data_IF_788821017496
#
_entry.id   IF_788821017496
#
_cell.length_a   1.000
_cell.length_b   1.000
_cell.length_c   1.000
_cell.angle_alpha   90.00
_cell.angle_beta   90.00
_cell.angle_gamma   90.00
#
_symmetry.space_group_name_H-M   'P 1'
#
loop_
_entity.id
_entity.type
_entity.pdbx_description
1 polymer ?
#
# COMPACT_ATOMS: atom_id res chain seq x y z
N UNK A 1 -26.82 -15.90 -11.83
CA UNK A 1 -26.69 -14.69 -10.50
C UNK A 1 -25.08 -14.76 -9.99
N UNK A 2 -24.39 -14.28 -11.09
CA UNK A 2 -22.57 -14.45 -10.71
C UNK A 2 -22.41 -13.12 -10.03
N UNK A 3 -22.66 -13.44 -8.69
CA UNK A 3 -21.50 -12.28 -8.06
C UNK A 3 -20.19 -11.97 -7.98
N UNK A 4 -19.77 -11.35 -8.45
CA UNK A 4 -18.64 -10.47 -8.61
C UNK A 4 -18.00 -10.69 -6.94
N UNK A 5 -17.10 -11.72 -6.89
CA UNK A 5 -16.29 -11.29 -5.88
C UNK A 5 -15.58 -10.45 -6.19
N UNK A 6 -15.55 -9.31 -5.63
CA UNK A 6 -14.75 -8.03 -5.30
C UNK A 6 -13.74 -8.18 -4.47
N UNK A 7 -12.63 -8.85 -4.93
CA UNK A 7 -10.84 -9.26 -4.69
C UNK A 7 -10.84 -8.30 -3.66
N UNK A 8 -10.78 -8.56 -2.09
CA UNK A 8 -9.84 -7.44 -1.17
C UNK A 8 -9.32 -6.61 -1.71
N UNK A 9 -8.79 -7.10 -2.51
CA UNK A 9 -7.75 -5.85 -3.12
C UNK A 9 -8.42 -4.50 -4.04
N UNK A 10 -9.88 -4.70 -4.49
CA UNK A 10 -10.72 -3.58 -5.06
C UNK A 10 -10.96 -2.99 -3.90
N UNK A 11 -11.56 -3.55 -2.72
CA UNK A 11 -12.28 -2.50 -2.03
C UNK A 11 -11.13 -1.46 -0.98
N UNK A 12 -10.10 -2.40 -0.70
CA UNK A 12 -9.10 -1.63 -0.03
C UNK A 12 -8.35 -0.63 -1.02
N UNK A 13 -8.49 -0.46 -2.39
CA UNK A 13 -8.18 0.60 -3.26
C UNK A 13 -9.13 0.99 -3.29
N UNK A 14 -10.70 1.23 -3.20
CA UNK A 14 -11.26 1.99 -3.41
C UNK A 14 -11.93 3.01 -2.15
N UNK A 15 -12.04 2.08 -0.70
CA UNK A 15 -11.84 2.62 0.19
C UNK A 15 -10.87 3.84 0.36
N UNK A 16 -9.62 3.29 0.46
CA UNK A 16 -8.72 4.61 0.44
C UNK A 16 -8.80 5.65 -0.34
N UNK A 17 -8.96 5.49 -1.99
CA UNK A 17 -9.11 6.91 -2.86
C UNK A 17 -10.40 7.86 -2.45
N UNK A 18 -11.37 7.44 -1.61
CA UNK A 18 -12.49 7.99 -0.79
C UNK A 18 -11.55 8.90 0.68
N UNK A 19 -10.77 8.56 1.48
CA UNK A 19 -10.19 9.32 2.37
C UNK A 19 -8.41 10.15 2.23
N UNK A 20 -7.99 9.94 0.95
CA UNK A 20 -6.57 10.44 0.90
C UNK A 20 -6.56 11.16 -0.24
N UNK A 21 -5.62 12.15 -0.34
CA UNK A 21 -5.61 13.18 -1.61
C UNK A 21 -4.94 11.89 -2.79
N UNK A 22 -5.11 12.99 -3.75
CA UNK A 22 -4.47 12.27 -4.93
C UNK A 22 -2.93 12.10 -4.97
N UNK A 23 -1.85 13.11 -4.41
CA UNK A 23 -1.10 13.38 -3.73
C UNK A 23 -0.33 12.49 -2.67
N UNK A 24 -1.16 11.93 -1.47
CA UNK A 24 -0.88 10.84 -0.38
C UNK A 24 -1.19 9.85 -1.51
N UNK A 25 -1.82 9.81 -2.42
CA UNK A 25 -1.97 8.23 -2.89
C UNK A 25 -0.99 7.84 -3.85
N UNK A 26 -0.51 8.86 -4.71
CA UNK A 26 1.10 8.79 -5.26
C UNK A 26 2.36 8.45 -4.46
N UNK A 27 2.20 9.08 -3.16
CA UNK A 27 3.20 9.13 -2.41
C UNK A 27 3.30 7.16 -1.79
N UNK A 28 2.12 7.40 -1.02
CA UNK A 28 1.87 5.81 -0.52
C UNK A 28 2.27 5.01 -1.66
N UNK A 29 2.11 4.78 -2.95
CA UNK A 29 2.03 4.12 -3.95
C UNK A 29 3.59 3.89 -4.45
N UNK A 30 4.34 5.26 -4.62
CA UNK A 30 5.72 5.30 -4.86
C UNK A 30 6.80 4.57 -3.55
N UNK A 31 6.14 4.47 -2.65
CA UNK A 31 7.02 4.22 -1.68
C UNK A 31 6.31 2.22 -1.21
N UNK A 32 5.30 1.81 -2.11
CA UNK A 32 4.75 0.50 -1.79
C UNK A 32 5.51 0.11 -3.41
N UNK A 33 6.04 0.51 -4.09
CA UNK A 33 6.58 -0.13 -5.40
C UNK A 33 8.34 -0.13 -5.23
N UNK A 34 9.29 1.22 -4.26
CA UNK A 34 10.23 1.09 -4.37
C UNK A 34 10.48 0.00 -3.70
N UNK A 35 9.89 -0.27 -2.01
CA UNK A 35 10.00 -1.52 -1.04
C UNK A 35 10.13 -2.79 -2.01
N UNK A 36 9.18 -3.07 -3.07
CA UNK A 36 8.64 -4.06 -3.77
C UNK A 36 9.77 -4.32 -4.88
N UNK A 37 10.07 -3.20 -5.21
CA UNK A 37 11.64 -3.11 -6.10
C UNK A 37 12.78 -3.56 -5.21
N UNK A 38 12.78 -3.26 -4.35
CA UNK A 38 13.94 -3.83 -3.42
C UNK A 38 14.29 -5.07 -3.17
N UNK A 39 12.78 -5.25 -2.77
CA UNK A 39 12.61 -7.05 -1.89
C UNK A 39 12.49 -7.93 -3.46
N UNK A 40 12.33 -7.94 -4.13
CA UNK A 40 12.43 -8.28 -5.70
C UNK A 40 10.40 -9.36 -5.39
N UNK A 41 9.82 -8.48 -5.09
CA UNK A 41 8.24 -8.97 -5.01
C UNK A 41 7.90 -8.21 -6.01
N UNK A 42 7.88 -9.67 -7.05
CA UNK A 42 6.96 -9.08 -8.48
C UNK A 42 5.71 -8.40 -8.31
N UNK A 43 4.91 -9.62 -7.94
CA UNK A 43 3.59 -9.11 -7.82
C UNK A 43 2.49 -10.34 -6.74
N UNK A 44 1.28 -10.04 -6.21
CA UNK A 44 0.87 -11.44 -5.52
C UNK A 44 0.79 -10.87 -3.72
N UNK A 45 0.51 -12.03 -2.79
CA UNK A 45 -0.05 -11.48 -1.99
C UNK A 45 0.80 -10.56 -0.81
N UNK A 46 2.30 -10.99 -1.27
CA UNK A 46 3.22 -10.50 -0.51
C UNK A 46 3.31 -8.82 -0.55
N UNK A 47 2.60 -8.35 -1.74
CA UNK A 47 2.56 -6.73 -2.00
C UNK A 47 1.59 -6.02 -1.37
N UNK A 48 0.25 -7.02 -0.77
CA UNK A 48 -1.10 -6.65 0.48
C UNK A 48 -0.31 -6.44 1.27
N UNK A 49 1.10 -6.83 1.79
CA UNK A 49 1.83 -6.87 3.25
C UNK A 49 2.15 -5.37 3.38
N UNK A 50 3.10 -5.27 2.19
CA UNK A 50 3.66 -4.11 1.83
C UNK A 50 2.79 -2.90 1.83
N UNK A 51 1.82 -3.14 1.67
CA UNK A 51 0.95 -1.80 1.13
C UNK A 51 0.12 -1.69 2.77
N UNK A 52 -0.39 -2.68 3.41
CA UNK A 52 -1.01 -2.52 4.72
C UNK A 52 0.12 -1.82 5.82
N UNK A 53 1.16 -1.68 5.70
CA UNK A 53 2.57 -1.43 6.76
C UNK A 53 2.54 0.15 6.34
N UNK A 54 2.51 0.51 4.89
CA UNK A 54 2.80 1.66 3.99
C UNK A 54 1.74 2.63 5.19
N UNK A 55 0.55 1.98 4.50
CA UNK A 55 -0.94 2.61 4.69
C UNK A 55 -1.00 3.00 6.43
N UNK A 56 -1.00 2.13 7.11
CA UNK A 56 -0.81 2.33 8.58
C UNK A 56 0.39 3.35 9.28
N UNK A 57 1.45 3.13 8.37
CA UNK A 57 2.57 4.10 9.10
C UNK A 57 1.91 5.52 8.29
N UNK A 58 1.31 5.66 7.49
CA UNK A 58 0.40 6.50 6.75
C UNK A 58 -0.38 7.48 7.75
N UNK A 59 -1.19 7.09 8.46
CA UNK A 59 -2.26 6.63 9.70
C UNK A 59 -1.90 6.97 10.65
N UNK A 60 -0.76 6.46 11.31
CA UNK A 60 -0.03 6.71 12.41
C UNK A 60 0.85 8.58 12.34
N UNK A 61 0.37 9.30 11.09
CA UNK A 61 1.25 10.34 11.02
C UNK A 61 2.71 10.71 10.32
N UNK A 62 3.32 9.03 10.57
CA UNK A 62 4.71 9.26 10.09
C UNK A 62 4.49 8.88 8.55
N UNK A 63 3.84 10.00 7.43
CA UNK A 63 3.75 10.15 6.35
C UNK A 63 5.49 11.25 5.32
N UNK A 64 6.49 10.83 6.32
CA UNK A 64 7.73 11.23 5.20
C UNK A 64 7.87 10.02 4.18
N UNK A 65 8.65 10.39 3.38
CA UNK A 65 9.03 9.53 2.28
C UNK A 65 9.73 7.99 2.47
N UNK A 66 10.59 8.56 3.49
CA UNK A 66 11.83 7.46 3.93
C UNK A 66 10.84 6.50 4.98
N UNK A 67 10.01 7.36 5.91
CA UNK A 67 9.06 6.87 6.67
C UNK A 67 8.42 5.28 6.36
N UNK A 68 7.89 5.99 4.93
CA UNK A 68 6.82 5.14 4.70
C UNK A 68 7.61 3.76 3.78
N UNK A 69 8.99 4.14 3.28
CA UNK A 69 9.75 3.03 3.03
C UNK A 69 10.01 2.22 3.75
N UNK A 70 10.27 2.56 5.47
CA UNK A 70 10.73 2.09 6.21
C UNK A 70 9.44 1.03 6.66
N UNK A 71 8.97 1.41 6.71
CA UNK A 71 7.48 0.46 6.85
C UNK A 71 6.94 -0.37 6.37
N UNK A 72 7.69 -0.91 4.85
CA UNK A 72 6.99 -1.56 3.95
C UNK A 72 8.10 -2.87 4.16
N UNK A 73 9.89 -2.02 4.37
CA UNK A 73 10.64 -3.14 4.57
C UNK A 73 10.47 -3.67 5.77
N UNK A 74 9.85 -3.76 6.59
CA UNK A 74 9.54 -4.61 7.50
C UNK A 74 8.52 -5.46 7.74
N UNK A 75 8.31 -5.85 6.25
CA UNK A 75 7.52 -7.04 6.10
C UNK A 75 8.09 -8.27 6.42
N UNK A 76 9.41 -8.38 6.06
CA UNK A 76 10.02 -9.02 6.21
C UNK A 76 9.98 -10.44 7.40
#
# INVERSE_FOLDING_TARGET
MTGSVKTQRDEVVIALRGTYSSDDMAQMQGAIDAVCGELGIPRGAQRDVVARRVIAAYESGSRLPLNLVHAGLGAR
#
